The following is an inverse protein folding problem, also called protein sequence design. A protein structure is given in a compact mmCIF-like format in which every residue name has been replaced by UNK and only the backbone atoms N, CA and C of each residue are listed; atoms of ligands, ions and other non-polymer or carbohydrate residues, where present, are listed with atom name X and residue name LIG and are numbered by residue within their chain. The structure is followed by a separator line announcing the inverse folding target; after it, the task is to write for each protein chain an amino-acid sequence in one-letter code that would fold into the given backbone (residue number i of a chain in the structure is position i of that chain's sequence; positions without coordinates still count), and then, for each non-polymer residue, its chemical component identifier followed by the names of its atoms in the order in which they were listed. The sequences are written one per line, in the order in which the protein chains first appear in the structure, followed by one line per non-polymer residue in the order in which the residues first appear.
data_IF_641221578312
#
_entry.id   IF_641221578312
#
_cell.length_a   1.000
_cell.length_b   1.000
_cell.length_c   1.000
_cell.angle_alpha   90.00
_cell.angle_beta   90.00
_cell.angle_gamma   90.00
#
_symmetry.space_group_name_H-M   'P 1'
#
loop_
_entity.id
_entity.type
_entity.pdbx_description
1 polymer ?
#
# COMPACT_ATOMS: atom_id res chain seq x y z
N UNK A 1 -11.34 42.11 36.80
CA UNK A 1 -11.29 41.04 36.71
C UNK A 1 -10.42 40.42 35.60
N UNK A 2 -9.19 40.15 35.80
CA UNK A 2 -8.14 39.49 36.95
C UNK A 2 -8.50 37.67 37.13
N UNK A 3 -7.71 37.26 36.23
CA UNK A 3 -7.36 35.90 36.40
C UNK A 3 -7.46 35.68 35.22
N UNK A 4 -6.41 34.48 34.56
CA UNK A 4 -5.35 34.09 35.27
C UNK A 4 -4.04 33.51 34.00
N UNK A 5 -3.11 33.94 34.34
CA UNK A 5 -1.91 33.57 34.08
C UNK A 5 -1.08 32.27 34.68
N UNK A 6 -0.70 31.50 34.45
CA UNK A 6 0.43 30.60 35.04
C UNK A 6 -0.17 29.17 34.93
N UNK A 7 0.76 28.11 34.52
CA UNK A 7 2.31 27.79 33.96
C UNK A 7 2.24 26.34 35.06
N UNK A 8 3.22 25.59 33.83
CA UNK A 8 3.85 24.50 34.00
C UNK A 8 4.36 23.40 32.47
N UNK A 9 5.37 23.22 32.06
CA UNK A 9 6.35 22.87 32.29
C UNK A 9 6.52 22.32 33.57
N UNK A 10 6.75 20.75 33.90
CA UNK A 10 8.08 20.19 34.10
C UNK A 10 7.42 18.44 33.61
N UNK A 11 8.72 18.11 32.92
CA UNK A 11 9.60 17.12 32.80
C UNK A 11 10.39 16.59 34.37
N UNK A 12 10.06 15.78 34.94
CA UNK A 12 11.42 14.76 34.94
C UNK A 12 10.86 13.24 35.14
N UNK A 13 11.99 12.52 35.24
CA UNK A 13 12.99 11.63 34.70
C UNK A 13 13.46 10.45 35.38
N UNK A 14 14.26 9.99 34.71
CA UNK A 14 15.17 8.45 34.65
C UNK A 14 14.47 7.49 35.45
N UNK A 15 15.53 6.09 35.06
CA UNK A 15 15.00 4.50 34.98
C UNK A 15 15.76 4.31 36.37
N UNK A 16 15.63 3.10 36.60
CA UNK A 16 16.71 2.22 36.64
C UNK A 16 16.70 0.78 36.48
N UNK A 17 17.52 -0.13 35.99
CA UNK A 17 17.97 -1.65 35.37
C UNK A 17 17.82 -2.26 37.02
N UNK A 18 17.14 -3.62 36.29
CA UNK A 18 18.08 -5.04 36.77
C UNK A 18 17.29 -6.08 36.09
N UNK A 19 18.80 -6.85 36.17
CA UNK A 19 18.55 -8.21 35.49
C UNK A 19 18.13 -9.41 35.38
N UNK A 20 19.00 -9.96 34.05
CA UNK A 20 18.69 -11.80 33.62
C UNK A 20 17.91 -12.46 34.61
N UNK A 21 17.56 -13.51 34.09
CA UNK A 21 17.62 -15.00 34.71
C UNK A 21 17.42 -15.79 33.43
N UNK A 22 18.36 -16.70 32.94
CA UNK A 22 18.67 -17.67 32.71
C UNK A 22 18.07 -19.42 33.58
N UNK A 23 17.51 -20.33 32.57
CA UNK A 23 17.21 -21.31 33.13
C UNK A 23 17.52 -22.02 32.17
N UNK A 24 18.39 -22.80 32.51
CA UNK A 24 18.47 -24.28 32.00
C UNK A 24 17.76 -25.06 32.07
N UNK A 25 17.44 -26.22 31.43
CA UNK A 25 17.11 -27.72 31.64
C UNK A 25 17.36 -28.96 30.79
N UNK A 26 18.27 -29.61 30.92
CA UNK A 26 19.17 -30.61 29.83
C UNK A 26 18.21 -32.02 30.69
N UNK A 27 17.70 -32.93 29.51
CA UNK A 27 17.66 -34.31 29.37
C UNK A 27 17.86 -34.88 27.79
N UNK A 28 18.39 -35.63 27.46
CA UNK A 28 18.16 -37.02 26.45
C UNK A 28 18.52 -38.23 27.30
N UNK A 29 18.07 -39.30 26.25
CA UNK A 29 17.48 -39.37 25.51
C UNK A 29 16.25 -40.69 25.24
N UNK A 30 16.10 -41.55 24.50
CA UNK A 30 15.13 -42.29 24.60
C UNK A 30 14.19 -42.78 23.40
N UNK A 31 14.52 -43.91 23.01
CA UNK A 31 14.33 -44.80 21.35
C UNK A 31 13.26 -45.24 21.41
N UNK A 32 12.89 -44.69 20.00
CA UNK A 32 11.84 -45.60 19.32
C UNK A 32 10.41 -45.54 19.51
N UNK A 33 9.45 -45.72 18.40
CA UNK A 33 9.10 -46.07 16.93
C UNK A 33 8.50 -45.09 16.34
N UNK A 34 8.00 -45.68 15.07
CA UNK A 34 6.78 -44.97 14.37
C UNK A 34 5.49 -44.87 14.55
N UNK A 35 4.68 -43.98 14.74
CA UNK A 35 3.30 -44.14 14.68
C UNK A 35 2.49 -43.18 14.64
N UNK A 36 2.05 -43.06 13.50
CA UNK A 36 0.71 -41.71 13.02
C UNK A 36 0.08 -41.15 14.42
N UNK A 37 0.06 -39.59 14.33
CA UNK A 37 -1.75 -39.26 14.28
C UNK A 37 -1.60 -37.68 14.39
N UNK A 38 -2.51 -37.55 13.61
CA UNK A 38 -2.57 -36.22 12.98
C UNK A 38 -2.88 -35.61 14.33
N UNK A 39 -2.30 -33.96 14.31
CA UNK A 39 -2.85 -33.22 15.59
C UNK A 39 -2.91 -31.70 15.32
N UNK A 40 -4.71 -31.40 14.80
CA UNK A 40 -4.48 -29.93 14.67
C UNK A 40 -3.71 -28.97 15.39
N UNK A 41 -2.85 -28.19 14.65
CA UNK A 41 -2.54 -26.78 15.69
C UNK A 41 -3.36 -25.87 14.90
N UNK A 42 -4.27 -25.07 16.03
CA UNK A 42 -5.21 -24.20 15.62
C UNK A 42 -4.13 -22.94 16.09
N UNK A 43 -3.47 -22.38 15.27
CA UNK A 43 -2.61 -21.10 15.73
C UNK A 43 -3.84 -20.05 15.73
N UNK A 44 -4.04 -19.34 17.25
CA UNK A 44 -4.61 -18.30 17.29
C UNK A 44 -4.53 -17.26 16.59
N UNK A 45 -4.40 -15.87 15.89
CA UNK A 45 -3.94 -14.91 15.66
C UNK A 45 -4.47 -14.02 17.02
N UNK A 46 -3.90 -13.19 17.02
CA UNK A 46 -3.99 -11.97 18.17
C UNK A 46 -5.42 -10.84 18.19
N UNK A 47 -6.46 -10.89 18.87
CA UNK A 47 -7.43 -10.24 18.75
C UNK A 47 -6.83 -8.60 19.18
N UNK A 48 -6.85 -7.54 18.63
CA UNK A 48 -6.85 -6.14 19.01
C UNK A 48 -8.13 -5.47 19.18
N UNK A 49 -8.25 -5.57 20.50
CA UNK A 49 -8.94 -4.02 21.18
C UNK A 49 -9.32 -3.06 20.52
N UNK A 50 -10.50 -2.51 20.60
CA UNK A 50 -10.58 -0.77 19.80
C UNK A 50 -10.24 -0.22 21.15
N UNK A 51 -9.67 0.74 21.51
CA UNK A 51 -9.26 1.57 21.78
C UNK A 51 -9.71 3.33 21.52
N UNK A 52 -10.33 4.45 21.58
CA UNK A 52 -9.80 5.88 21.04
C UNK A 52 -10.55 5.65 20.33
N UNK A 53 -11.76 5.89 19.87
CA UNK A 53 -12.71 7.14 18.93
C UNK A 53 -12.69 8.79 20.23
N UNK A 54 -12.08 9.29 19.39
CA UNK A 54 -12.62 10.90 19.56
C UNK A 54 -12.18 11.66 18.64
N UNK A 55 -12.13 12.60 17.70
CA UNK A 55 -11.25 13.51 17.55
C UNK A 55 -10.70 13.58 15.83
N UNK A 56 -11.49 13.67 14.90
CA UNK A 56 -10.99 14.29 13.72
C UNK A 56 -12.84 15.00 12.92
N UNK A 57 -13.28 15.96 13.17
CA UNK A 57 -14.77 16.28 12.63
C UNK A 57 -14.53 17.53 12.06
N UNK A 58 -13.51 17.05 10.97
CA UNK A 58 -12.97 18.58 10.01
C UNK A 58 -12.64 17.68 8.51
N UNK A 59 -13.88 17.71 7.28
CA UNK A 59 -13.46 17.54 6.18
C UNK A 59 -14.68 16.85 5.73
N UNK A 60 -15.65 18.40 5.23
CA UNK A 60 -16.45 18.18 4.29
C UNK A 60 -15.77 18.16 2.81
N UNK A 61 -16.66 16.92 2.43
CA UNK A 61 -16.52 17.27 0.61
C UNK A 61 -15.59 17.27 -0.59
N UNK A 62 -15.05 15.92 -0.44
CA UNK A 62 -14.89 15.26 -1.23
C UNK A 62 -15.23 13.73 -1.52
N UNK A 63 -16.01 13.78 -2.78
CA UNK A 63 -16.90 12.54 -3.24
C UNK A 63 -15.97 11.38 -3.33
N UNK A 64 -16.24 10.42 -2.71
CA UNK A 64 -15.39 9.11 -3.06
C UNK A 64 -15.62 8.51 -4.16
N UNK A 65 -14.90 8.85 -5.01
CA UNK A 65 -15.28 7.86 -6.18
C UNK A 65 -14.93 6.12 -5.98
N UNK A 66 -16.12 5.13 -6.09
CA UNK A 66 -15.92 4.02 -6.29
C UNK A 66 -14.62 3.33 -6.03
N UNK A 67 -14.47 3.08 -4.94
CA UNK A 67 -13.25 2.16 -5.27
C UNK A 67 -13.89 0.91 -5.04
N UNK A 68 -13.53 0.35 -6.60
CA UNK A 68 -13.79 -1.21 -6.46
C UNK A 68 -12.75 -1.88 -5.70
N UNK A 69 -13.12 -2.44 -4.15
CA UNK A 69 -12.77 -3.30 -3.95
C UNK A 69 -12.55 -4.72 -4.38
N UNK A 70 -11.26 -4.66 -5.18
CA UNK A 70 -10.56 -5.89 -5.30
C UNK A 70 -9.82 -6.74 -4.22
N UNK A 71 -11.37 -7.16 -3.84
CA UNK A 71 -10.43 -8.03 -2.47
C UNK A 71 -10.24 -9.56 -3.08
N UNK A 72 -8.83 -9.41 -2.90
CA UNK A 72 -8.38 -10.69 -3.42
C UNK A 72 -8.26 -11.13 -2.41
N UNK A 73 -9.76 -12.11 -1.82
CA UNK A 73 -9.72 -13.10 -0.98
C UNK A 73 -8.59 -14.50 -1.35
N UNK A 74 -7.29 -14.31 -0.54
CA UNK A 74 -6.88 -16.15 -1.32
C UNK A 74 -8.05 -16.88 -0.17
N UNK A 75 -7.86 -18.09 -0.80
CA UNK A 75 -9.41 -18.62 -0.36
C UNK A 75 -10.23 -19.37 -1.35
N UNK A 76 -10.57 -18.89 -2.13
CA UNK A 76 -10.77 -19.93 -3.29
C UNK A 76 -9.92 -21.42 -3.40
N UNK A 77 -10.16 -21.85 -2.46
CA UNK A 77 -9.36 -23.20 -2.64
C UNK A 77 -10.29 -23.59 -4.15
N UNK A 78 -9.01 -23.80 -4.76
CA UNK A 78 -8.79 -24.71 -6.14
C UNK A 78 -9.48 -25.94 -6.11
N UNK A 79 -10.81 -26.03 -6.15
CA UNK A 79 -11.38 -27.42 -5.91
C UNK A 79 -10.65 -28.32 -6.79
N UNK A 80 -9.98 -29.21 -6.31
CA UNK A 80 -9.21 -30.49 -7.23
C UNK A 80 -10.40 -31.26 -7.13
N UNK A 81 -11.29 -31.54 -6.43
CA UNK A 81 -12.45 -32.50 -6.98
C UNK A 81 -13.45 -32.02 -7.96
N UNK A 82 -13.37 -30.59 -8.25
CA UNK A 82 -14.24 -30.71 -9.82
C UNK A 82 -13.22 -30.84 -11.29
N UNK A 83 -12.29 -31.09 -11.31
CA UNK A 83 -11.34 -31.69 -12.41
C UNK A 83 -11.07 -33.08 -12.50
N UNK A 84 -11.71 -34.31 -11.25
CA UNK A 84 -12.39 -35.29 -11.84
C UNK A 84 -13.36 -36.08 -12.66
N UNK A 85 -13.72 -34.89 -13.31
CA UNK A 85 -15.60 -34.96 -14.48
C UNK A 85 -14.41 -35.17 -16.14
N UNK A 86 -13.57 -35.40 -16.21
CA UNK A 86 -13.20 -34.77 -17.88
C UNK A 86 -13.10 -36.61 -18.02
N UNK A 87 -14.24 -36.80 -19.20
CA UNK A 87 -14.84 -38.04 -19.74
C UNK A 87 -13.28 -39.04 -20.69
N UNK A 88 -12.43 -39.66 -19.30
CA UNK A 88 -12.48 -40.74 -19.85
C UNK A 88 -13.55 -41.73 -19.91
N UNK A 89 -14.34 -41.82 -20.80
CA UNK A 89 -15.32 -42.24 -21.63
C UNK A 89 -14.61 -43.50 -22.58
N UNK A 90 -14.21 -44.66 -21.38
CA UNK A 90 -13.81 -45.99 -21.72
C UNK A 90 -14.50 -46.12 -23.19
N UNK A 91 -13.61 -46.07 -23.97
CA UNK A 91 -13.91 -46.66 -25.42
C UNK A 91 -13.96 -48.26 -25.20
N UNK A 92 -12.98 -48.92 -24.36
CA UNK A 92 -13.26 -49.87 -23.67
C UNK A 92 -14.32 -50.46 -22.76
N UNK A 93 -15.51 -49.30 -22.61
CA UNK A 93 -16.58 -50.08 -22.11
C UNK A 93 -18.06 -50.49 -23.25
N UNK A 94 -17.82 -49.55 -24.28
CA UNK A 94 -18.51 -49.90 -25.22
C UNK A 94 -18.58 -50.88 -26.07
N UNK A 95 -17.56 -52.01 -25.55
CA UNK A 95 -16.63 -53.40 -26.18
C UNK A 95 -16.95 -54.37 -24.34
N UNK A 96 -16.92 -54.09 -23.56
CA UNK A 96 -17.13 -54.54 -22.35
C UNK A 96 -18.21 -55.21 -22.20
N UNK A 97 -19.08 -54.77 -22.49
CA UNK A 97 -20.91 -54.70 -22.08
C UNK A 97 -21.14 -56.63 -23.52
N UNK A 98 -20.03 -56.23 -24.08
CA UNK A 98 -20.82 -57.66 -25.17
C UNK A 98 -19.24 -58.57 -25.83
N UNK A 99 -19.63 -59.75 -24.79
CA UNK A 99 -18.77 -60.84 -24.99
C UNK A 99 -17.11 -60.61 -24.72
N UNK A 100 -16.77 -60.47 -23.27
CA UNK A 100 -16.09 -61.13 -22.88
C UNK A 100 -15.76 -62.52 -22.96
N UNK A 101 -14.99 -62.88 -24.01
CA UNK A 101 -15.18 -64.58 -24.52
C UNK A 101 -15.80 -64.99 -25.70
N UNK A 102 -15.48 -64.60 -26.61
CA UNK A 102 -15.88 -64.97 -27.85
C UNK A 102 -14.80 -64.86 -28.93
N UNK A 103 -13.22 -65.31 -28.41
CA UNK A 103 -12.42 -65.65 -29.92
C UNK A 103 -13.28 -67.11 -30.76
N UNK A 104 -13.72 -66.26 -31.41
CA UNK A 104 -14.84 -67.22 -32.59
C UNK A 104 -13.82 -68.49 -32.97
N UNK A 105 -13.59 -69.33 -31.89
CA UNK A 105 -13.01 -70.51 -32.27
C UNK A 105 -14.22 -71.36 -33.58
N UNK A 106 -14.28 -71.36 -34.12
CA UNK A 106 -15.46 -72.06 -34.65
C UNK A 106 -14.65 -73.49 -35.18
N UNK A 107 -15.50 -74.48 -34.25
CA UNK A 107 -15.08 -75.64 -34.49
C UNK A 107 -15.60 -76.47 -35.59
N UNK A 108 -14.80 -76.38 -36.87
CA UNK A 108 -15.02 -76.63 -37.68
C UNK A 108 -14.98 -78.35 -38.08
N UNK A 109 -15.32 -78.77 -37.20
CA UNK A 109 -15.73 -80.22 -37.24
C UNK A 109 -16.91 -80.49 -36.76
N UNK A 110 -17.39 -79.72 -35.72
CA UNK A 110 -19.22 -80.06 -35.37
C UNK A 110 -19.66 -79.10 -36.20
N UNK A 111 -18.87 -77.99 -36.64
CA UNK A 111 -19.83 -77.20 -38.18
C UNK A 111 -19.95 -78.09 -39.50
N UNK A 112 -19.25 -79.43 -39.66
CA UNK A 112 -19.14 -79.75 -41.12
C UNK A 112 -20.29 -81.17 -40.40
N UNK A 113 -19.96 -81.87 -39.15
CA UNK A 113 -20.77 -82.98 -38.81
C UNK A 113 -22.32 -82.34 -38.59
N UNK A 114 -22.58 -81.22 -38.55
CA UNK A 114 -24.30 -80.57 -38.17
C UNK A 114 -24.27 -80.16 -39.55
N UNK A 115 -23.86 -79.53 -40.40
CA UNK A 115 -24.07 -79.75 -42.04
C UNK A 115 -24.78 -81.16 -42.50
N UNK A 116 -23.89 -81.94 -42.47
CA UNK A 116 -24.00 -83.38 -42.57
C UNK A 116 -25.20 -83.93 -42.14
N UNK A 117 -25.83 -83.59 -40.89
CA UNK A 117 -26.62 -83.71 -40.40
C UNK A 117 -27.86 -83.33 -40.93
N UNK A 118 -27.80 -82.24 -41.66
CA UNK A 118 -29.15 -81.38 -42.61
C UNK A 118 -28.81 -81.62 -43.52
N UNK A 119 -28.44 -83.08 -44.07
CA UNK A 119 -28.72 -83.41 -45.34
C UNK A 119 -27.63 -83.42 -46.41
N UNK A 120 -26.16 -82.25 -45.99
CA UNK A 120 -25.06 -82.03 -46.94
C UNK A 120 -24.37 -82.95 -47.52
N UNK A 121 -23.52 -82.93 -48.55
CA UNK A 121 -22.88 -84.27 -48.94
C UNK A 121 -21.82 -83.15 -48.36
N UNK A 122 -20.68 -84.45 -47.71
CA UNK A 122 -19.34 -83.95 -46.85
C UNK A 122 -18.62 -82.79 -47.57
N UNK A 123 -18.15 -83.02 -48.80
CA UNK A 123 -17.35 -82.04 -49.73
C UNK A 123 -18.56 -80.83 -49.59
N UNK A 124 -19.52 -80.89 -49.59
CA UNK A 124 -20.42 -79.03 -49.60
C UNK A 124 -20.58 -78.63 -48.18
N UNK A 125 -20.49 -79.70 -47.07
CA UNK A 125 -20.17 -78.87 -46.00
C UNK A 125 -18.92 -78.56 -45.41
N UNK A 126 -17.90 -79.10 -46.34
CA UNK A 126 -16.49 -79.04 -46.01
C UNK A 126 -16.36 -77.40 -46.82
N UNK A 127 -16.76 -77.42 -48.05
CA UNK A 127 -16.78 -76.57 -48.71
C UNK A 127 -17.22 -74.66 -48.23
N UNK A 128 -18.76 -74.90 -47.61
CA UNK A 128 -19.25 -74.33 -46.85
C UNK A 128 -18.59 -73.68 -45.61
N UNK A 129 -17.77 -74.87 -44.77
CA UNK A 129 -17.23 -74.08 -43.56
C UNK A 129 -15.70 -73.75 -43.83
N UNK A 130 -14.87 -74.01 -44.72
CA UNK A 130 -14.00 -72.85 -45.54
C UNK A 130 -14.65 -71.44 -46.08
N UNK A 131 -15.52 -71.41 -46.75
CA UNK A 131 -15.72 -70.15 -46.78
C UNK A 131 -16.41 -69.29 -45.49
N UNK A 132 -17.04 -69.74 -44.63
CA UNK A 132 -17.36 -69.40 -43.33
C UNK A 132 -15.83 -68.59 -42.94
N UNK A 133 -15.12 -69.64 -42.51
CA UNK A 133 -13.84 -69.72 -41.50
C UNK A 133 -13.03 -68.39 -42.27
N UNK A 134 -13.03 -68.14 -43.52
CA UNK A 134 -12.67 -66.78 -44.55
C UNK A 134 -12.88 -66.04 -43.82
N UNK A 135 -14.17 -65.74 -44.47
CA UNK A 135 -14.98 -64.54 -44.27
C UNK A 135 -14.92 -64.25 -42.78
N UNK A 136 -15.22 -65.18 -41.65
CA UNK A 136 -15.16 -64.88 -40.06
C UNK A 136 -13.62 -64.14 -39.66
N UNK A 137 -12.27 -64.86 -40.97
CA UNK A 137 -11.15 -64.18 -40.22
C UNK A 137 -10.75 -62.83 -40.64
N UNK A 138 -11.29 -62.65 -41.74
CA UNK A 138 -11.50 -61.09 -42.57
C UNK A 138 -11.98 -60.46 -41.76
N UNK A 139 -12.89 -60.70 -41.27
CA UNK A 139 -14.16 -59.86 -40.23
C UNK A 139 -13.46 -60.22 -38.73
N UNK A 140 -12.70 -60.85 -38.12
CA UNK A 140 -11.74 -60.48 -37.07
C UNK A 140 -10.81 -59.69 -37.13
N UNK A 141 -9.66 -59.51 -38.38
CA UNK A 141 -8.86 -59.15 -38.57
C UNK A 141 -9.42 -57.39 -38.99
N UNK A 142 -9.97 -57.05 -39.60
CA UNK A 142 -10.99 -55.71 -39.67
C UNK A 142 -11.71 -55.03 -38.61
N UNK A 143 -11.84 -56.51 -37.44
CA UNK A 143 -12.31 -55.38 -36.00
C UNK A 143 -11.31 -55.32 -35.23
N UNK A 144 -9.94 -56.36 -35.27
CA UNK A 144 -8.92 -56.36 -34.86
C UNK A 144 -8.08 -54.62 -34.88
N UNK A 145 -8.30 -54.59 -35.95
CA UNK A 145 -7.37 -53.20 -36.57
C UNK A 145 -8.22 -52.24 -35.83
N UNK A 146 -9.49 -52.00 -35.48
CA UNK A 146 -9.91 -50.98 -34.65
C UNK A 146 -9.98 -50.71 -32.76
N UNK A 147 -9.23 -51.90 -32.44
CA UNK A 147 -9.17 -52.37 -31.19
C UNK A 147 -7.12 -52.09 -31.12
N UNK A 148 -6.73 -51.52 -29.63
CA UNK A 148 -5.43 -51.73 -28.88
C UNK A 148 -5.40 -52.29 -28.19
N UNK A 149 -4.33 -52.59 -28.08
CA UNK A 149 -3.77 -54.06 -27.06
C UNK A 149 -3.68 -53.02 -25.81
N UNK A 150 -3.87 -54.22 -24.64
CA UNK A 150 -3.86 -53.96 -23.53
C UNK A 150 -2.46 -52.79 -22.97
N UNK A 151 -1.53 -53.43 -23.91
CA UNK A 151 -0.30 -52.93 -23.40
C UNK A 151 0.21 -52.15 -23.78
N UNK A 152 -0.59 -51.91 -25.54
CA UNK A 152 -0.45 -50.20 -26.39
C UNK A 152 -1.55 -49.13 -25.42
N UNK A 153 -2.79 -49.95 -25.05
CA UNK A 153 -3.48 -48.63 -23.88
C UNK A 153 -2.50 -48.17 -22.38
N UNK A 154 -2.17 -49.08 -22.18
CA UNK A 154 -1.52 -48.91 -20.79
C UNK A 154 -0.27 -48.22 -21.03
N UNK A 155 0.66 -48.48 -21.87
CA UNK A 155 1.93 -47.54 -22.82
C UNK A 155 1.41 -45.97 -22.66
N UNK A 156 0.42 -45.88 -23.16
CA UNK A 156 0.12 -44.42 -23.55
C UNK A 156 -0.54 -43.91 -22.53
N UNK A 157 -1.37 -44.62 -21.61
CA UNK A 157 -1.68 -43.62 -19.97
C UNK A 157 -0.74 -43.41 -19.58
N UNK A 158 0.47 -44.46 -19.19
CA UNK A 158 1.88 -44.23 -18.65
C UNK A 158 2.03 -42.68 -19.03
N UNK A 159 2.45 -42.87 -20.15
CA UNK A 159 2.75 -41.87 -21.24
C UNK A 159 2.16 -40.26 -20.82
N UNK A 160 1.48 -40.30 -21.29
CA UNK A 160 -0.24 -38.99 -20.27
C UNK A 160 -0.36 -38.71 -19.32
N UNK A 161 -0.11 -39.96 -18.24
CA UNK A 161 -0.44 -39.72 -16.89
C UNK A 161 1.35 -38.35 -16.55
N UNK A 162 2.58 -39.29 -17.11
CA UNK A 162 3.89 -38.64 -17.15
C UNK A 162 4.11 -36.98 -17.60
N UNK A 163 3.37 -36.76 -18.39
CA UNK A 163 3.30 -35.75 -19.28
C UNK A 163 1.90 -35.15 -18.50
N UNK A 164 1.23 -34.97 -18.03
CA UNK A 164 0.42 -34.42 -17.03
C UNK A 164 1.50 -34.08 -15.58
N UNK A 165 1.56 -35.31 -15.08
CA UNK A 165 2.84 -35.10 -13.57
C UNK A 165 3.88 -33.48 -13.99
N UNK A 166 4.25 -33.85 -14.87
CA UNK A 166 5.16 -32.62 -15.24
C UNK A 166 5.04 -31.45 -15.90
N UNK A 167 3.50 -31.57 -17.12
CA UNK A 167 2.49 -30.27 -16.77
C UNK A 167 2.45 -29.46 -15.28
N UNK A 168 2.10 -30.60 -14.48
CA UNK A 168 1.82 -30.04 -13.09
C UNK A 168 3.09 -29.37 -12.06
N UNK A 169 4.42 -30.00 -12.46
CA UNK A 169 5.14 -29.60 -11.66
C UNK A 169 5.59 -28.10 -11.89
N UNK A 170 5.82 -28.19 -13.60
CA UNK A 170 5.94 -26.56 -14.18
C UNK A 170 5.09 -25.47 -13.91
N UNK A 171 3.91 -26.12 -13.90
CA UNK A 171 2.64 -25.01 -13.61
C UNK A 171 3.07 -24.53 -11.64
N UNK A 172 3.46 -25.58 -10.67
CA UNK A 172 3.34 -25.25 -9.65
C UNK A 172 4.04 -24.50 -9.38
N UNK A 173 5.63 -24.99 -10.08
CA UNK A 173 6.72 -23.95 -9.82
C UNK A 173 6.93 -22.87 -10.41
N UNK A 174 6.47 -22.67 -11.31
CA UNK A 174 6.14 -21.16 -12.16
C UNK A 174 4.89 -20.44 -11.36
N UNK A 175 3.89 -20.95 -10.79
CA UNK A 175 3.11 -20.26 -9.63
C UNK A 175 3.66 -19.73 -8.62
N UNK A 176 4.38 -20.78 -7.64
CA UNK A 176 5.40 -20.31 -6.61
C UNK A 176 6.87 -19.23 -7.08
N UNK A 177 7.21 -19.63 -7.88
CA UNK A 177 8.38 -17.89 -8.75
C UNK A 177 7.70 -16.66 -9.24
N UNK A 178 6.16 -16.84 -9.94
CA UNK A 178 5.43 -15.61 -9.90
C UNK A 178 4.82 -15.00 -8.29
N UNK A 179 4.63 -15.70 -7.78
CA UNK A 179 4.06 -15.24 -6.09
C UNK A 179 5.49 -14.64 -5.71
N UNK A 180 6.79 -15.33 -5.68
CA UNK A 180 7.76 -14.77 -4.86
C UNK A 180 8.18 -13.24 -5.58
N UNK A 181 8.40 -13.31 -7.00
CA UNK A 181 8.77 -12.30 -7.52
C UNK A 181 7.42 -11.15 -7.10
N UNK A 182 6.27 -11.51 -7.47
CA UNK A 182 5.33 -10.34 -6.57
C UNK A 182 5.19 -9.73 -5.37
N UNK A 183 5.57 -10.84 -4.29
CA UNK A 183 5.75 -10.32 -3.13
C UNK A 183 7.14 -9.59 -2.87
N UNK A 184 8.43 -9.80 -3.80
CA UNK A 184 9.53 -8.96 -3.46
C UNK A 184 9.41 -7.79 -4.36
N UNK A 185 8.77 -7.61 -4.93
CA UNK A 185 8.12 -6.61 -5.66
C UNK A 185 7.34 -5.87 -5.27
N UNK A 186 6.30 -6.01 -4.42
CA UNK A 186 5.46 -5.25 -3.50
C UNK A 186 6.04 -4.71 -1.99
N UNK A 187 6.93 -5.54 -1.40
CA UNK A 187 7.95 -5.47 -0.64
C UNK A 187 9.24 -4.16 -0.77
N UNK A 188 9.73 -4.22 -2.07
CA UNK A 188 10.42 -3.08 -2.37
C UNK A 188 9.55 -1.84 -2.65
N UNK A 189 8.66 -1.99 -3.62
CA UNK A 189 8.27 -0.80 -3.79
C UNK A 189 7.28 -0.32 -2.10
N UNK A 190 7.18 -1.02 -1.31
CA UNK A 190 6.79 -0.54 0.24
C UNK A 190 7.87 -0.11 0.76
N UNK A 191 9.29 -0.18 0.73
CA UNK A 191 10.07 0.46 1.16
C UNK A 191 10.03 1.83 0.22
N UNK A 192 10.37 1.68 -1.07
CA UNK A 192 10.71 3.08 -1.73
C UNK A 192 9.44 4.07 -1.33
N UNK A 193 8.39 3.63 -0.80
CA UNK A 193 7.32 4.24 -0.35
C UNK A 193 7.66 5.00 0.71
N UNK A 194 7.96 4.37 1.94
CA UNK A 194 8.15 4.79 3.31
C UNK A 194 9.41 5.62 3.02
N UNK A 195 10.33 5.25 2.34
CA UNK A 195 11.68 6.45 2.13
C UNK A 195 10.98 7.51 1.43
N UNK A 196 10.13 7.70 0.27
CA UNK A 196 10.03 8.70 -0.51
C UNK A 196 8.87 9.52 0.67
N UNK A 197 8.25 9.21 2.08
CA UNK A 197 7.64 9.50 2.80
C UNK A 197 8.32 10.09 3.86
N UNK A 198 9.53 9.79 4.23
CA UNK A 198 10.44 9.97 5.48
C UNK A 198 10.89 11.61 4.58
N UNK A 199 11.66 11.54 3.50
CA UNK A 199 12.33 12.31 2.88
C UNK A 199 11.17 13.45 2.26
N UNK A 200 10.09 13.31 2.21
CA UNK A 200 9.13 14.30 1.78
C UNK A 200 8.65 14.93 3.07
N UNK A 201 8.81 14.16 4.69
CA UNK A 201 8.57 15.06 5.80
C UNK A 201 9.37 15.59 6.17
N UNK A 202 10.40 14.91 6.09
CA UNK A 202 12.06 16.15 6.50
C UNK A 202 12.13 17.28 5.56
N UNK A 203 12.19 17.30 4.29
CA UNK A 203 12.44 18.43 3.53
C UNK A 203 10.72 19.92 4.39
N UNK A 204 9.48 18.95 4.08
CA UNK A 204 8.46 19.91 4.78
C UNK A 204 8.75 20.29 6.03
N UNK A 205 9.63 19.71 7.17
CA UNK A 205 9.93 20.13 8.11
C UNK A 205 11.02 21.27 8.52
N UNK A 206 11.81 21.01 7.19
CA UNK A 206 13.36 21.94 6.92
C UNK A 206 12.93 22.97 6.38
N UNK A 207 11.74 23.15 5.06
CA UNK A 207 11.48 23.87 4.59
C UNK A 207 10.41 25.26 5.34
N UNK A 208 9.31 24.50 6.34
CA UNK A 208 8.64 25.14 7.47
C UNK A 208 9.51 25.75 8.55
N UNK A 209 10.60 25.17 8.63
CA UNK A 209 11.80 25.57 10.13
C UNK A 209 12.47 27.50 9.38
N UNK A 210 12.77 26.71 8.25
CA UNK A 210 13.39 27.69 7.40
C UNK A 210 12.51 29.25 7.25
N UNK A 211 11.11 28.76 6.97
CA UNK A 211 10.19 30.22 6.32
C UNK A 211 10.00 30.85 8.34
N UNK A 212 9.66 29.57 9.01
CA UNK A 212 9.52 30.49 10.50
C UNK A 212 10.86 31.09 11.12
N UNK A 213 12.22 30.53 10.74
CA UNK A 213 13.24 31.68 10.70
C UNK A 213 13.05 33.39 9.85
N UNK A 214 13.33 33.34 8.84
CA UNK A 214 13.00 34.44 7.96
C UNK A 214 12.41 34.78 8.10
N UNK A 215 11.00 34.54 8.41
CA UNK A 215 9.78 35.80 8.97
C UNK A 215 10.13 36.13 11.06
N UNK A 216 10.76 35.88 11.08
CA UNK A 216 10.94 35.69 13.01
C UNK A 216 12.49 37.01 12.23
N UNK A 217 13.25 37.01 11.40
CA UNK A 217 14.56 37.39 11.33
C UNK A 217 13.92 39.06 10.85
N UNK A 218 13.63 38.60 9.67
CA UNK A 218 12.49 39.74 8.91
C UNK A 218 11.46 40.75 9.83
N UNK A 219 10.96 40.46 10.73
CA UNK A 219 9.82 40.72 11.99
C UNK A 219 11.06 41.59 12.68
N UNK A 220 12.19 40.78 13.40
CA UNK A 220 13.25 41.48 13.69
C UNK A 220 13.77 42.58 13.54
N UNK A 221 14.30 42.57 12.34
CA UNK A 221 14.76 43.76 11.01
C UNK A 221 13.69 44.92 11.17
N UNK A 222 12.14 45.06 11.14
CA UNK A 222 11.34 45.62 11.01
C UNK A 222 11.11 46.49 12.20
N UNK A 223 11.37 45.59 13.53
CA UNK A 223 11.32 46.60 14.72
C UNK A 223 12.80 47.32 15.28
N UNK A 224 13.82 46.61 14.60
CA UNK A 224 14.96 47.60 14.64
C UNK A 224 14.95 48.75 13.81
N UNK A 225 14.49 48.55 12.66
CA UNK A 225 14.18 50.10 11.92
C UNK A 225 12.58 50.90 12.23
N UNK A 226 11.52 50.23 12.71
CA UNK A 226 11.25 50.83 13.47
C UNK A 226 11.21 51.91 14.47
N UNK A 227 12.38 51.11 15.34
CA UNK A 227 12.99 51.80 17.05
C UNK A 227 14.11 52.96 16.21
N UNK A 228 14.89 52.70 15.09
CA UNK A 228 15.45 53.59 14.74
C UNK A 228 14.71 54.56 14.26
N UNK A 229 13.72 54.80 13.46
CA UNK A 229 12.63 55.67 12.93
C UNK A 229 11.83 56.67 14.15
N UNK A 230 11.71 56.00 15.00
CA UNK A 230 10.95 56.16 16.89
C UNK A 230 12.18 57.14 17.23
N UNK A 231 13.48 56.91 17.34
CA UNK A 231 14.38 57.23 18.02
C UNK A 231 14.65 58.96 17.15
N UNK A 232 15.40 59.11 15.95
CA UNK A 232 15.20 59.83 15.02
C UNK A 232 13.90 61.16 14.87
N UNK A 233 12.71 60.68 14.52
CA UNK A 233 11.56 61.24 14.97
C UNK A 233 11.60 62.06 16.40
N UNK A 234 11.62 61.45 17.49
CA UNK A 234 12.15 62.03 18.75
C UNK A 234 13.32 62.92 19.24
N UNK A 235 14.27 62.70 18.34
CA UNK A 235 15.25 63.69 18.16
C UNK A 235 14.87 65.01 17.43
N UNK A 236 14.29 64.68 16.46
CA UNK A 236 13.93 66.12 15.74
C UNK A 236 12.54 66.90 16.61
N UNK A 237 11.85 66.25 16.95
CA UNK A 237 10.37 66.81 18.32
C UNK A 237 11.74 67.37 18.83
N UNK A 238 12.65 66.96 19.43
CA UNK A 238 13.20 67.37 20.90
C UNK A 238 13.85 68.52 20.41
N UNK A 239 14.48 69.04 19.18
CA UNK A 239 14.98 69.77 18.63
C UNK A 239 14.42 70.97 17.78
N UNK A 240 13.29 70.57 17.24
CA UNK A 240 11.86 71.62 17.17
C UNK A 240 11.52 72.10 18.63
N UNK A 241 11.54 71.65 19.78
CA UNK A 241 11.13 72.06 20.94
C UNK A 241 12.03 73.06 21.65
N UNK A 242 13.62 72.76 21.15
CA UNK A 242 14.27 73.77 21.75
C UNK A 242 14.55 74.99 20.36
N UNK A 243 14.09 74.70 19.62
CA UNK A 243 13.75 75.67 18.89
C UNK A 243 12.78 76.52 18.71
N UNK A 244 11.68 76.09 19.10
CA UNK A 244 10.64 77.49 19.38
C UNK A 244 10.66 77.73 21.01
N UNK A 245 11.53 77.20 21.72
CA UNK A 245 11.61 77.63 23.31
C UNK A 245 12.83 78.79 23.10
N UNK A 246 13.95 78.40 21.80
CA UNK A 246 14.63 79.86 21.60
C UNK A 246 14.20 81.07 20.58
N UNK A 247 13.07 80.46 19.98
CA UNK A 247 12.43 81.60 19.35
C UNK A 247 11.48 82.68 20.04
N UNK A 248 10.50 82.38 20.74
CA UNK A 248 10.15 82.39 21.95
C UNK A 248 10.86 83.26 23.12
N UNK A 249 11.92 83.08 23.42
CA UNK A 249 13.04 83.96 24.35
C UNK A 249 13.31 85.14 23.88
N UNK A 250 13.76 84.90 22.19
CA UNK A 250 13.86 85.88 21.08
C UNK A 250 12.64 87.19 21.09
N UNK A 251 11.79 86.28 21.02
CA UNK A 251 10.20 86.78 20.55
C UNK A 251 10.14 87.85 21.89
N UNK A 252 9.86 87.32 23.16
CA UNK A 252 10.15 88.35 24.33
C UNK A 252 11.28 89.11 24.68
N UNK A 253 12.20 88.96 24.33
CA UNK A 253 13.51 89.94 24.32
C UNK A 253 12.84 91.21 23.51
N UNK A 254 12.48 90.89 22.01
CA UNK A 254 12.46 91.69 20.89
C UNK A 254 10.79 92.61 21.25
N UNK A 255 10.23 91.86 22.23
CA UNK A 255 8.96 92.91 22.46
C UNK A 255 9.41 93.73 23.46
N UNK A 256 10.33 93.70 24.65
CA UNK A 256 10.91 94.31 25.58
C UNK A 256 11.65 95.51 24.68
N UNK A 257 12.68 95.63 23.91
CA UNK A 257 12.89 96.27 23.27
C UNK A 257 12.11 97.17 22.58
N UNK A 258 10.90 96.86 21.65
CA UNK A 258 10.47 97.83 20.90
C UNK A 258 9.25 98.71 22.08
N UNK A 259 9.37 97.79 23.59
CA UNK A 259 8.79 98.68 24.32
C UNK A 259 9.52 99.99 24.65
N UNK A 260 10.62 99.71 25.21
CA UNK A 260 11.85 100.47 25.73
C UNK A 260 11.94 101.29 24.28
N UNK A 261 11.80 101.62 23.08
CA UNK A 261 12.19 102.27 21.87
C UNK A 261 10.43 103.71 22.26
N UNK A 262 9.58 102.86 22.10
CA UNK A 262 8.66 103.64 22.42
C UNK A 262 8.26 104.26 24.27
N UNK A 263 8.51 103.78 24.89
CA UNK A 263 8.77 104.69 26.08
C UNK A 263 10.07 105.89 25.81
N UNK A 264 10.91 105.85 25.17
CA UNK A 264 11.66 106.71 24.91
C UNK A 264 11.15 107.51 23.86
N UNK A 265 10.73 107.22 23.07
CA UNK A 265 10.23 108.64 21.75
C UNK A 265 9.04 109.22 22.79
N UNK A 266 8.34 108.51 23.28
CA UNK A 266 7.08 109.61 23.76
C UNK A 266 7.44 110.39 24.61
N UNK A 267 8.89 109.91 25.90
CA UNK A 267 9.36 110.75 26.63
C UNK A 267 10.40 111.90 25.99
N UNK A 268 10.91 111.40 24.34
CA UNK A 268 11.49 112.25 24.00
C UNK A 268 10.62 113.62 23.23
N UNK A 269 9.61 113.47 22.49
CA UNK A 269 8.44 114.18 21.94
C UNK A 269 8.20 115.31 23.13
N UNK A 270 7.17 114.32 24.21
CA UNK A 270 7.08 115.50 25.25
C UNK A 270 8.03 116.14 26.06
N UNK A 271 9.32 115.62 25.97
CA UNK A 271 10.63 116.93 26.45
C UNK A 271 11.06 117.97 25.49
N UNK A 272 10.76 117.45 24.16
CA UNK A 272 10.62 118.53 22.92
C UNK A 272 9.44 119.69 23.29
N UNK A 273 8.21 119.14 23.38
CA UNK A 273 7.02 119.66 23.14
C UNK A 273 6.87 120.72 24.49
N UNK A 274 7.24 120.36 25.91
CA UNK A 274 7.99 121.04 26.75
C UNK A 274 8.59 121.89 26.59
N UNK A 275 9.86 121.56 26.27
CA UNK A 275 10.87 122.94 25.56
C UNK A 275 10.61 123.83 24.69
N UNK A 276 9.62 123.62 23.67
CA UNK A 276 9.12 124.69 22.82
C UNK A 276 7.97 125.40 23.84
N UNK A 277 7.19 124.87 24.63
CA UNK A 277 5.98 125.66 25.52
C UNK A 277 6.89 126.69 26.18
N UNK A 278 7.91 126.16 26.93
CA UNK A 278 8.31 127.33 27.58
C UNK A 278 9.47 128.69 26.57
N UNK A 279 9.04 128.41 25.62
CA UNK A 279 10.56 129.68 24.69
C UNK A 279 9.05 130.33 23.87
N UNK A 280 7.89 129.69 23.99
CA UNK A 280 6.82 130.67 23.26
C UNK A 280 6.18 131.26 24.61
N UNK A 281 5.82 131.09 25.42
CA UNK A 281 5.48 131.70 26.92
C UNK A 281 6.89 132.81 27.71
#
# INVERSE_FOLDING_TARGET
MAAAVRRAMQYPGALPLQTMQLAAGVSRPGTTSAESICSDVKLQLPVLLPSVLHDLQFAHDIRPCEFYSIGLSPLRAWNYAAVRGYYMRNISQLVATANNKRAFLVDTLALVRRLESQGLTAKQAEAITAVITEVLNDSLENVAQSFTSKTEMTRSEMMAEAALSKFKSEVQSSQELHFATLQRETERLRTDIEKMRSELRYEIDKVTAGQRLDLNLERGRIREELAAQSSETTNLTNKLDREIHTLKTQLEAAKYDVIKYCIGTVVSVTAVGLGLLRILM
#
